data_IF_878514242572
#
_entry.id   IF_878514242572
#
_cell.length_a   1.000
_cell.length_b   1.000
_cell.length_c   1.000
_cell.angle_alpha   90.00
_cell.angle_beta   90.00
_cell.angle_gamma   90.00
#
_symmetry.space_group_name_H-M   'P 1'
#
loop_
_entity.id
_entity.type
_entity.pdbx_description
1 polymer ?
#
# COMPACT_ATOMS: atom_id res chain seq x y z
N UNK A 1 2.77 -0.71 -28.80
CA UNK A 1 4.31 -1.60 -28.49
C UNK A 1 4.12 -2.64 -27.79
N UNK A 2 5.09 -3.29 -27.49
CA UNK A 2 4.86 -4.76 -27.61
C UNK A 2 4.96 -4.43 -25.73
N UNK A 3 4.13 -5.19 -25.30
CA UNK A 3 4.08 -5.28 -23.70
C UNK A 3 5.20 -6.54 -22.79
N UNK A 4 6.01 -5.71 -23.89
CA UNK A 4 7.41 -7.10 -23.31
C UNK A 4 7.88 -6.49 -21.70
N UNK A 5 8.73 -6.71 -20.76
CA UNK A 5 9.26 -6.73 -19.82
C UNK A 5 10.54 -5.38 -19.89
N UNK A 6 10.55 -4.31 -19.62
CA UNK A 6 12.12 -3.30 -20.03
C UNK A 6 13.21 -4.03 -19.36
N UNK A 7 12.71 -4.51 -18.18
CA UNK A 7 14.05 -5.21 -17.61
C UNK A 7 13.68 -6.49 -16.57
N UNK A 8 14.28 -6.67 -15.69
CA UNK A 8 14.19 -8.26 -15.00
C UNK A 8 13.11 -7.89 -14.01
N UNK A 9 13.38 -6.83 -13.28
CA UNK A 9 12.49 -6.37 -12.38
C UNK A 9 11.02 -6.49 -12.51
N UNK A 10 10.18 -6.01 -13.83
CA UNK A 10 9.25 -5.95 -14.66
C UNK A 10 8.63 -7.27 -14.38
N UNK A 11 9.28 -8.54 -14.54
CA UNK A 11 8.84 -9.91 -14.76
C UNK A 11 8.42 -9.89 -12.93
N UNK A 12 9.12 -9.61 -11.96
CA UNK A 12 8.08 -9.29 -10.42
C UNK A 12 6.92 -8.77 -10.15
N UNK A 13 6.46 -7.95 -10.97
CA UNK A 13 5.21 -7.27 -11.23
C UNK A 13 4.06 -8.00 -10.48
N UNK A 14 3.47 -9.17 -11.05
CA UNK A 14 2.51 -10.07 -10.72
C UNK A 14 2.72 -10.65 -9.29
N UNK A 15 3.90 -11.40 -9.26
CA UNK A 15 4.09 -12.24 -7.86
C UNK A 15 4.17 -10.68 -6.77
N UNK A 16 4.77 -9.46 -6.92
CA UNK A 16 4.80 -8.39 -5.96
C UNK A 16 2.97 -7.83 -5.71
N UNK A 17 2.54 -7.88 -6.62
CA UNK A 17 0.60 -7.05 -7.15
C UNK A 17 -0.01 -8.40 -6.02
N UNK A 18 0.28 -9.65 -6.12
CA UNK A 18 -1.03 -10.49 -5.73
C UNK A 18 -0.34 -10.63 -4.11
N UNK A 19 0.95 -10.47 -3.97
CA UNK A 19 1.52 -10.44 -2.51
C UNK A 19 0.80 -9.08 -1.73
N UNK A 20 0.67 -7.83 -2.28
CA UNK A 20 0.20 -6.71 -1.70
C UNK A 20 -1.60 -6.73 -1.64
N UNK A 21 -1.76 -7.54 -2.77
CA UNK A 21 -3.59 -7.41 -2.59
C UNK A 21 -3.98 -8.32 -1.58
N UNK A 22 -3.47 -9.60 -1.49
CA UNK A 22 -3.73 -10.24 -0.47
C UNK A 22 -3.51 -9.69 0.91
N UNK A 23 -2.20 -8.64 0.94
CA UNK A 23 -1.90 -8.19 2.55
C UNK A 23 -3.67 -6.91 2.40
N UNK A 24 -3.66 -6.09 1.27
CA UNK A 24 -4.77 -5.42 1.75
C UNK A 24 -6.00 -6.17 1.87
N UNK A 25 -6.55 -7.16 1.15
CA UNK A 25 -7.61 -8.44 1.65
C UNK A 25 -7.50 -8.67 3.28
N UNK A 26 -6.30 -8.98 3.92
CA UNK A 26 -6.24 -9.20 5.06
C UNK A 26 -6.79 -7.91 5.74
N UNK A 27 -6.09 -7.10 5.63
CA UNK A 27 -6.36 -5.58 6.48
C UNK A 27 -7.69 -5.06 6.04
N UNK A 28 -8.47 -5.58 5.18
CA UNK A 28 -10.16 -5.54 4.53
C UNK A 28 -10.93 -6.00 5.61
N UNK A 29 -10.49 -7.09 6.37
CA UNK A 29 -10.89 -8.04 7.34
C UNK A 29 -10.94 -7.29 8.63
N UNK A 30 -9.95 -6.80 8.73
CA UNK A 30 -10.03 -5.89 10.52
C UNK A 30 -10.86 -4.95 10.55
N UNK A 31 -11.73 -4.89 11.84
CA UNK A 31 -12.07 -3.68 12.40
C UNK A 31 -11.35 -2.45 12.24
N UNK A 32 -11.67 -1.49 13.06
CA UNK A 32 -11.15 -0.02 13.07
C UNK A 32 -9.82 0.09 14.13
N UNK A 33 -10.32 -0.54 14.99
CA UNK A 33 -9.20 -1.01 16.10
C UNK A 33 -8.13 -1.31 15.84
N UNK A 34 -8.29 -2.46 15.68
CA UNK A 34 -7.53 -3.71 14.92
C UNK A 34 -6.71 -3.00 13.94
N UNK A 35 -7.64 -2.77 12.73
CA UNK A 35 -6.39 -2.00 11.96
C UNK A 35 -5.39 -0.96 12.60
N UNK A 36 -6.03 0.03 13.11
CA UNK A 36 -4.99 0.98 13.79
C UNK A 36 -4.01 0.38 14.71
N UNK A 37 -4.32 -0.81 15.41
CA UNK A 37 -3.27 -1.42 15.97
C UNK A 37 -2.03 -2.20 15.59
N UNK A 38 -2.80 -3.21 14.24
CA UNK A 38 -1.66 -3.64 13.26
C UNK A 38 -0.65 -2.40 12.82
N UNK A 39 -1.30 -1.52 12.13
CA UNK A 39 -0.37 -0.37 11.69
C UNK A 39 0.93 0.30 12.20
N UNK A 40 -0.19 0.68 13.93
CA UNK A 40 0.94 0.93 14.97
C UNK A 40 2.25 0.49 15.22
N UNK A 41 1.71 -1.32 15.33
CA UNK A 41 2.79 -2.44 15.35
C UNK A 41 3.86 -2.76 14.29
N UNK A 42 3.25 -2.50 13.11
CA UNK A 42 3.96 -2.73 11.83
C UNK A 42 5.08 -1.41 11.38
N UNK A 43 4.54 0.08 12.04
CA UNK A 43 5.36 0.74 11.70
C UNK A 43 6.12 2.18 12.61
N UNK A 44 5.92 1.44 13.84
CA UNK A 44 6.05 2.00 14.83
C UNK A 44 6.19 3.37 15.44
N UNK A 45 4.61 3.79 14.35
CA UNK A 45 4.76 4.90 14.40
C UNK A 45 3.02 5.58 14.64
N UNK A 46 2.28 6.55 14.88
CA UNK A 46 1.42 7.14 15.22
C UNK A 46 1.26 8.13 14.42
N UNK A 47 0.64 8.22 13.23
CA UNK A 47 0.63 9.04 12.52
C UNK A 47 -0.81 10.23 12.82
N UNK A 48 -0.57 11.53 12.52
CA UNK A 48 -1.16 12.76 13.30
C UNK A 48 -2.09 13.56 12.01
N UNK A 49 -1.55 12.93 10.65
CA UNK A 49 -2.02 13.20 9.53
C UNK A 49 -2.17 12.44 8.39
N UNK A 50 -3.55 13.16 7.63
CA UNK A 50 -3.73 12.02 6.71
C UNK A 50 -2.77 11.74 6.19
N UNK A 51 -1.75 12.19 5.46
CA UNK A 51 -0.54 12.12 4.51
C UNK A 51 0.32 10.90 5.05
N UNK A 52 0.88 11.36 6.64
CA UNK A 52 1.60 10.21 7.27
C UNK A 52 1.01 8.83 7.54
N UNK A 53 -0.72 8.75 7.79
CA UNK A 53 -1.43 7.60 8.05
C UNK A 53 -1.45 6.66 6.57
N UNK A 54 -1.84 7.29 5.50
CA UNK A 54 -1.19 7.03 4.21
C UNK A 54 0.16 5.91 3.52
N UNK A 55 1.20 6.66 4.32
CA UNK A 55 2.11 6.44 4.77
C UNK A 55 2.42 5.20 5.36
N UNK A 56 2.09 5.14 6.86
CA UNK A 56 2.04 4.15 7.30
C UNK A 56 1.41 3.05 7.42
N UNK A 57 -0.05 3.14 6.50
CA UNK A 57 -0.72 2.07 5.87
C UNK A 57 0.31 1.29 4.55
N UNK A 58 0.90 2.20 3.73
CA UNK A 58 1.71 1.72 2.46
C UNK A 58 3.01 1.16 3.57
N UNK A 59 3.51 1.48 4.24
CA UNK A 59 4.86 0.61 5.03
C UNK A 59 4.45 -0.51 5.80
N UNK A 60 2.95 -0.69 6.17
CA UNK A 60 2.28 -1.68 6.90
C UNK A 60 1.67 -3.00 5.84
N UNK A 61 1.14 -2.73 4.73
CA UNK A 61 0.73 -3.05 4.02
C UNK A 61 2.34 -4.56 3.06
N UNK A 62 3.22 -3.46 3.04
CA UNK A 62 4.66 -3.58 2.49
C UNK A 62 5.53 -3.94 3.33
N UNK A 63 5.04 -4.54 4.79
CA UNK A 63 6.16 -4.58 5.99
C UNK A 63 6.07 -6.36 5.71
N UNK A 64 7.85 -6.71 5.70
CA UNK A 64 8.25 -7.79 5.26
C UNK A 64 8.18 -8.34 3.81
N UNK A 65 7.58 -7.60 2.77
CA UNK A 65 7.59 -7.67 1.62
C UNK A 65 8.82 -7.86 0.95
N UNK A 66 9.23 -8.53 0.19
CA UNK A 66 10.15 -8.06 -1.02
C UNK A 66 9.59 -7.35 -1.99
N UNK A 67 9.44 -6.42 -2.43
CA UNK A 67 9.53 -5.84 -3.46
C UNK A 67 10.15 -6.10 -4.68
N UNK A 68 11.02 -6.72 -4.60
CA UNK A 68 11.80 -6.99 -6.03
C UNK A 68 11.94 -5.51 -6.83
N UNK A 69 12.48 -4.62 -5.93
CA UNK A 69 13.06 -3.12 -6.41
C UNK A 69 11.69 -2.26 -6.89
N UNK A 70 10.55 -2.64 -7.10
CA UNK A 70 9.12 -1.80 -7.05
C UNK A 70 9.12 -1.41 -6.07
N UNK A 71 8.68 0.38 -6.11
CA UNK A 71 8.59 0.91 -5.65
C UNK A 71 7.20 1.40 -5.10
N UNK A 72 6.40 1.53 -3.49
CA UNK A 72 4.73 1.44 -3.21
C UNK A 72 4.73 2.93 -2.67
N UNK A 73 3.27 3.18 -3.10
CA UNK A 73 3.06 4.82 -2.62
C UNK A 73 1.76 4.98 -2.49
N UNK A 74 1.19 5.23 -1.64
CA UNK A 74 -0.83 5.63 -1.59
C UNK A 74 -1.11 6.23 -2.79
N UNK A 75 -2.12 6.18 -3.15
CA UNK A 75 -3.02 6.83 -4.50
C UNK A 75 -4.53 7.13 -3.74
N UNK A 76 -5.00 7.76 -4.04
CA UNK A 76 -6.42 8.34 -3.66
C UNK A 76 -7.22 7.03 -3.89
N UNK A 77 -6.85 6.45 -4.80
CA UNK A 77 -7.33 4.67 -5.18
C UNK A 77 -6.78 3.53 -4.64
N UNK A 78 -6.17 3.44 -4.01
CA UNK A 78 -5.65 2.56 -3.53
C UNK A 78 -3.84 2.75 -3.23
N UNK A 79 -3.29 1.43 -3.23
CA UNK A 79 -1.55 1.13 -3.78
C UNK A 79 -1.46 1.26 -5.03
N UNK A 80 -0.78 2.21 -5.16
CA UNK A 80 0.29 2.25 -6.15
C UNK A 80 1.62 1.62 -6.14
N UNK A 81 1.85 1.13 -7.26
CA UNK A 81 3.00 0.27 -7.70
C UNK A 81 3.87 0.72 -8.58
N UNK A 82 4.68 0.82 -8.94
CA UNK A 82 6.07 1.84 -9.89
C UNK A 82 7.23 1.46 -9.91
N UNK A 83 7.71 1.62 -11.36
CA UNK A 83 9.10 0.93 -11.67
C UNK A 83 9.28 1.36 -13.16
N UNK A 84 10.23 2.07 -12.89
CA UNK A 84 10.48 2.64 -14.22
C UNK A 84 9.47 3.40 -14.61
N UNK A 85 9.00 3.45 -16.26
CA UNK A 85 7.50 3.84 -16.69
C UNK A 85 6.42 2.87 -16.21
N UNK A 86 6.49 1.67 -15.48
CA UNK A 86 5.43 0.89 -15.45
C UNK A 86 4.80 1.68 -14.00
N UNK A 87 3.57 1.58 -13.96
CA UNK A 87 2.62 2.12 -12.87
C UNK A 87 1.50 1.34 -13.33
N UNK A 88 1.00 0.53 -11.92
CA UNK A 88 -0.17 0.05 -11.24
C UNK A 88 -0.86 0.65 -10.34
N UNK A 89 -1.83 0.33 -10.04
CA UNK A 89 -3.07 1.25 -8.63
C UNK A 89 -3.55 -0.31 -8.37
N UNK A 90 -3.14 -0.93 -7.06
CA UNK A 90 -4.29 -1.55 -6.91
C UNK A 90 -4.84 -1.02 -5.92
N UNK A 91 -6.59 -1.76 -5.99
CA UNK A 91 -7.65 -0.95 -5.33
C UNK A 91 -7.83 -0.90 -3.98
N UNK A 92 -7.67 0.03 -3.10
CA UNK A 92 -8.02 -0.22 -1.60
C UNK A 92 -9.72 -0.39 -0.79
N UNK A 93 -9.35 -1.49 -0.36
CA UNK A 93 -10.50 -1.87 0.17
C UNK A 93 -10.85 -0.42 1.21
N UNK A 94 -12.74 -0.10 1.31
CA UNK A 94 -13.21 0.76 1.82
C UNK A 94 -12.76 1.06 3.05
N UNK A 95 -12.38 0.23 4.19
CA UNK A 95 -11.96 0.26 5.26
C UNK A 95 -10.81 1.05 5.63
N UNK A 96 -9.46 0.55 4.93
CA UNK A 96 -8.91 1.22 4.99
C UNK A 96 -8.68 2.70 4.33
N UNK A 97 -9.94 3.10 3.14
CA UNK A 97 -9.50 4.51 3.30
C UNK A 97 -10.10 5.50 3.69
N UNK A 98 -11.52 4.90 4.24
CA UNK A 98 -11.77 5.24 5.51
C UNK A 98 -10.85 5.63 7.06
N UNK A 99 -10.42 4.93 7.06
CA UNK A 99 -9.54 4.75 7.75
C UNK A 99 -8.12 6.35 7.77
N UNK A 100 -7.93 6.04 6.97
CA UNK A 100 -7.00 7.34 5.97
C UNK A 100 -7.39 8.81 6.22
N UNK A 101 -8.65 8.87 6.06
CA UNK A 101 -9.62 9.85 5.64
C UNK A 101 -10.22 10.08 7.08
N UNK A 102 -10.12 9.92 8.51
CA UNK A 102 -10.49 9.81 9.26
C UNK A 102 -9.25 11.22 10.14
N UNK A 103 -8.29 11.10 9.82
CA UNK A 103 -7.71 12.40 10.15
C UNK A 103 -7.49 13.61 9.04
N UNK A 104 -6.92 14.91 9.72
CA UNK A 104 -7.30 16.08 8.86
C UNK A 104 -6.07 15.98 7.57
N UNK A 105 -6.40 16.48 6.62
CA UNK A 105 -5.08 16.75 5.46
C UNK A 105 -4.13 17.71 6.78
N UNK A 106 -2.81 17.65 6.38
CA UNK A 106 -1.88 18.88 6.80
C UNK A 106 -2.30 19.51 6.26
N UNK A 107 -1.92 21.00 7.27
CA UNK A 107 -2.24 22.71 6.86
C UNK A 107 -1.11 23.12 5.99
#
# INVERSE_FOLDING_TARGET
MPTAPHDYVDMFLAPVALRIDQRLEQFARLDRDDLHKRIVLETNSEADDRTLRARDVVESVTHLLDLHGWNTSWDDRGLRLSHGPHNLVLGAPPNITAYIEELPSAE
#
